data_IF_686367684662
#
_entry.id   IF_686367684662
#
_cell.length_a   1.000
_cell.length_b   1.000
_cell.length_c   1.000
_cell.angle_alpha   90.00
_cell.angle_beta   90.00
_cell.angle_gamma   90.00
#
_symmetry.space_group_name_H-M   'P 1'
#
loop_
_entity.id
_entity.type
_entity.pdbx_description
1 polymer ?
#
# COMPACT_ATOMS: atom_id res chain seq x y z
N UNK A 1 20.01 18.44 32.61
CA UNK A 1 19.48 17.01 31.48
C UNK A 1 18.48 16.27 32.33
N UNK A 2 16.98 16.42 31.87
CA UNK A 2 15.75 15.79 32.52
C UNK A 2 16.01 14.55 32.67
N UNK A 3 15.20 13.69 33.04
CA UNK A 3 14.86 12.03 33.38
C UNK A 3 14.67 11.76 31.93
N UNK A 4 13.46 12.49 31.78
CA UNK A 4 13.18 11.98 30.15
C UNK A 4 14.14 12.38 28.59
N UNK A 5 15.50 13.08 28.71
CA UNK A 5 16.10 13.27 28.07
C UNK A 5 17.56 11.74 28.10
N UNK A 6 17.66 11.45 29.74
CA UNK A 6 18.26 10.36 30.05
C UNK A 6 17.51 9.04 29.47
N UNK A 7 16.38 8.85 29.77
CA UNK A 7 15.71 7.88 28.89
C UNK A 7 15.55 7.66 27.65
N UNK A 8 15.37 8.62 26.72
CA UNK A 8 15.29 8.61 25.50
C UNK A 8 16.50 8.23 24.86
N UNK A 9 17.46 8.87 25.18
CA UNK A 9 18.74 8.09 24.67
C UNK A 9 19.36 6.65 25.00
N UNK A 10 18.56 6.53 26.46
CA UNK A 10 19.29 5.35 26.88
C UNK A 10 18.38 4.09 25.52
N UNK A 11 17.09 4.71 25.38
CA UNK A 11 16.34 3.72 24.30
C UNK A 11 16.76 4.06 23.17
N UNK A 12 17.74 5.13 22.49
CA UNK A 12 18.23 5.48 21.08
C UNK A 12 16.94 6.03 20.38
N UNK A 13 15.70 6.31 20.96
CA UNK A 13 14.59 6.95 20.15
C UNK A 13 14.41 8.37 20.31
N UNK A 14 15.49 9.03 19.36
CA UNK A 14 16.01 10.24 19.27
C UNK A 14 15.10 11.01 18.03
N UNK A 15 14.93 9.74 17.27
CA UNK A 15 14.33 10.09 15.51
C UNK A 15 12.65 9.32 15.79
N UNK A 16 11.90 9.67 14.66
CA UNK A 16 10.68 9.32 14.57
C UNK A 16 10.87 7.83 14.07
N UNK A 17 11.71 7.19 13.25
CA UNK A 17 12.07 6.08 12.86
C UNK A 17 12.04 5.00 14.15
N UNK A 18 13.02 5.62 14.94
CA UNK A 18 13.32 4.90 15.92
C UNK A 18 12.14 4.29 16.88
N UNK A 19 11.62 5.69 17.04
CA UNK A 19 9.92 5.50 17.20
C UNK A 19 9.46 4.84 16.98
N UNK A 20 8.95 4.38 16.11
CA UNK A 20 8.33 3.48 14.83
C UNK A 20 8.73 2.35 15.08
N UNK A 21 10.01 1.88 15.21
CA UNK A 21 10.58 0.60 14.96
C UNK A 21 10.56 0.01 16.78
N UNK A 22 10.66 0.92 17.92
CA UNK A 22 10.44 0.13 19.14
C UNK A 22 8.50 -0.17 18.97
N UNK A 23 7.95 1.07 18.43
CA UNK A 23 6.63 0.67 18.60
C UNK A 23 6.02 -0.55 18.02
N UNK A 24 6.50 -0.76 17.13
CA UNK A 24 6.48 -1.91 16.25
C UNK A 24 6.77 -3.31 16.53
N UNK A 25 8.04 -3.76 17.12
CA UNK A 25 8.24 -4.17 18.34
C UNK A 25 7.51 -4.84 19.35
N UNK A 26 7.07 -3.84 19.86
CA UNK A 26 6.49 -3.68 21.21
C UNK A 26 4.61 -4.44 20.75
N UNK A 27 4.36 -3.98 19.45
CA UNK A 27 3.34 -4.75 19.32
C UNK A 27 3.13 -6.11 18.51
N UNK A 28 4.33 -6.37 18.30
CA UNK A 28 4.54 -7.66 17.09
C UNK A 28 4.64 -8.80 18.41
N UNK A 29 5.60 -8.03 20.01
CA UNK A 29 5.50 -8.74 21.34
C UNK A 29 4.42 -9.22 21.62
N UNK A 30 3.71 -7.87 21.89
CA UNK A 30 2.43 -8.42 22.81
C UNK A 30 1.38 -8.96 21.92
N UNK A 31 1.37 -9.34 20.22
CA UNK A 31 1.06 -10.23 19.67
C UNK A 31 0.87 -11.18 19.90
N UNK A 32 2.55 -11.37 19.53
CA UNK A 32 2.84 -13.07 19.74
C UNK A 32 2.57 -13.82 21.09
N UNK A 33 2.69 -12.92 22.31
CA UNK A 33 2.41 -13.74 23.75
C UNK A 33 0.77 -13.46 23.69
N UNK A 34 0.37 -12.54 23.26
CA UNK A 34 -0.92 -12.62 23.38
C UNK A 34 -1.85 -13.68 22.72
N UNK A 35 -1.64 -14.06 21.53
CA UNK A 35 -2.15 -14.59 20.46
C UNK A 35 -3.61 -13.71 19.79
N UNK A 36 -3.71 -13.30 20.35
CA UNK A 36 -4.77 -11.98 20.21
C UNK A 36 -4.73 -10.83 20.90
N UNK A 37 -4.73 -9.30 20.38
CA UNK A 37 -4.46 -7.85 20.97
C UNK A 37 -5.67 -7.27 20.80
N UNK A 38 -6.62 -6.76 21.13
CA UNK A 38 -7.54 -5.82 21.03
C UNK A 38 -6.74 -4.48 20.63
N UNK A 39 -7.18 -3.42 19.96
CA UNK A 39 -6.52 -1.70 19.07
C UNK A 39 -6.53 -1.58 20.73
N UNK A 40 -7.71 -0.88 21.75
CA UNK A 40 -7.52 -0.63 23.01
C UNK A 40 -6.66 -0.92 23.55
N UNK A 41 -5.87 -2.45 23.75
CA UNK A 41 -4.64 -2.77 24.56
C UNK A 41 -3.65 -2.46 24.19
N UNK A 42 -3.63 -2.32 22.61
CA UNK A 42 -2.53 -1.91 22.15
C UNK A 42 -1.78 -0.28 22.35
N UNK A 43 -2.90 0.25 22.32
CA UNK A 43 -3.02 1.88 22.67
C UNK A 43 -2.53 1.68 24.46
N UNK A 44 -3.29 1.53 25.23
CA UNK A 44 -3.08 1.69 26.04
C UNK A 44 -1.48 1.21 27.19
N UNK A 45 -1.23 0.05 26.49
CA UNK A 45 0.02 -0.53 27.01
C UNK A 45 1.50 0.27 26.44
N UNK A 46 1.16 0.78 25.07
CA UNK A 46 2.02 1.58 24.44
C UNK A 46 2.37 2.72 25.45
N UNK A 47 0.85 3.69 25.40
CA UNK A 47 1.27 4.71 25.70
C UNK A 47 1.39 5.17 27.83
N UNK A 48 1.63 3.55 28.59
CA UNK A 48 1.83 3.12 29.81
C UNK A 48 3.30 3.41 29.52
N UNK A 49 4.02 2.24 28.54
CA UNK A 49 5.26 1.83 28.63
C UNK A 49 5.97 3.16 27.90
N UNK A 50 5.48 4.13 27.39
CA UNK A 50 6.25 5.76 26.80
C UNK A 50 5.88 6.49 27.98
N UNK A 51 5.16 6.54 28.70
CA UNK A 51 4.38 7.79 29.74
C UNK A 51 5.97 8.44 30.42
N UNK A 52 7.26 7.77 30.75
CA UNK A 52 8.35 8.23 31.54
C UNK A 52 9.19 9.11 30.38
N UNK A 53 8.73 9.01 28.93
CA UNK A 53 9.66 9.78 27.86
C UNK A 53 8.88 10.94 28.12
N UNK A 54 8.06 11.57 28.07
CA UNK A 54 7.12 12.63 27.71
C UNK A 54 6.87 12.68 26.08
N UNK A 55 6.16 11.59 25.48
CA UNK A 55 5.91 11.90 24.20
C UNK A 55 4.99 12.36 23.97
N UNK A 56 4.19 13.20 23.43
CA UNK A 56 3.44 13.56 22.88
C UNK A 56 2.22 12.64 22.62
N UNK A 57 1.00 12.39 22.97
CA UNK A 57 -0.11 11.87 22.47
C UNK A 57 -0.27 11.51 21.27
N UNK A 58 -0.23 12.52 20.37
CA UNK A 58 -0.73 12.19 18.93
C UNK A 58 0.47 11.75 18.03
N UNK A 59 1.64 12.51 18.50
CA UNK A 59 2.56 11.55 18.20
C UNK A 59 2.92 9.99 17.95
N UNK A 60 2.54 9.58 19.75
CA UNK A 60 2.75 8.60 19.74
C UNK A 60 1.04 7.79 18.79
N UNK A 61 0.17 8.12 19.07
CA UNK A 61 -0.98 7.87 18.72
C UNK A 61 -0.67 7.41 16.89
N UNK A 62 -0.05 8.39 16.32
CA UNK A 62 0.33 8.24 14.83
C UNK A 62 1.99 7.10 14.90
N UNK A 63 2.25 7.09 15.37
CA UNK A 63 3.46 5.86 15.81
C UNK A 63 2.55 4.48 15.53
N UNK A 64 1.69 4.56 16.67
CA UNK A 64 0.70 2.77 16.96
C UNK A 64 -0.24 3.20 15.61
N UNK A 65 -0.81 3.75 14.87
CA UNK A 65 -1.66 3.93 13.60
C UNK A 65 -0.39 3.45 12.09
N UNK A 66 1.05 3.86 12.48
CA UNK A 66 1.78 3.75 11.50
C UNK A 66 2.16 2.28 11.49
N UNK A 67 2.57 1.94 12.97
CA UNK A 67 3.12 0.30 13.06
C UNK A 67 2.67 -0.53 12.93
N UNK A 68 0.88 -0.37 12.86
CA UNK A 68 -0.04 -1.28 12.60
C UNK A 68 -0.32 -1.26 10.62
N UNK A 69 -0.23 -0.04 10.41
CA UNK A 69 -0.63 -0.36 9.16
C UNK A 69 0.66 -0.98 8.49
N UNK A 70 1.83 -0.91 8.63
CA UNK A 70 3.01 -1.65 8.17
C UNK A 70 2.97 -3.07 8.57
N UNK A 71 2.54 -3.70 9.52
CA UNK A 71 2.71 -5.29 9.96
C UNK A 71 1.66 -5.60 9.29
N UNK A 72 0.30 -4.89 9.10
CA UNK A 72 -0.83 -5.30 8.26
C UNK A 72 -0.24 -5.37 6.79
N UNK A 73 0.50 -4.68 6.11
CA UNK A 73 0.88 -4.39 4.66
C UNK A 73 1.94 -5.06 4.37
N UNK A 74 2.87 -6.11 5.07
CA UNK A 74 3.95 -6.97 5.61
C UNK A 74 3.46 -8.20 5.29
N UNK A 75 1.74 -8.39 6.15
CA UNK A 75 1.56 -9.51 6.29
C UNK A 75 2.16 -9.79 7.61
N UNK A 76 2.15 -9.31 8.51
CA UNK A 76 2.73 -10.00 9.93
C UNK A 76 1.53 -10.09 11.05
N UNK A 77 0.87 -9.63 10.40
CA UNK A 77 -0.43 -9.58 11.64
C UNK A 77 -1.78 -9.54 10.78
N UNK A 78 -3.05 -10.50 11.20
CA UNK A 78 -4.37 -10.34 10.56
C UNK A 78 -5.22 -9.42 11.49
N UNK A 79 -5.95 -8.62 10.86
CA UNK A 79 -6.74 -7.51 11.59
C UNK A 79 -8.28 -8.76 11.61
N UNK A 80 -8.88 -8.57 13.16
CA UNK A 80 -9.94 -9.60 13.44
C UNK A 80 -11.14 -8.21 13.70
N UNK A 81 -12.26 -8.37 13.24
CA UNK A 81 -13.25 -7.57 14.15
C UNK A 81 -14.12 -8.68 14.44
N UNK A 82 -14.09 -7.84 15.98
CA UNK A 82 -15.11 -8.48 16.94
C UNK A 82 -16.07 -8.01 17.95
N UNK A 83 -17.32 -8.16 18.48
CA UNK A 83 -18.10 -7.65 18.85
C UNK A 83 -17.65 -6.57 20.22
N UNK A 84 -16.50 -6.71 20.11
CA UNK A 84 -16.09 -5.73 21.41
C UNK A 84 -14.85 -4.38 20.02
N UNK A 85 -14.99 -4.70 19.08
CA UNK A 85 -14.24 -3.86 18.13
C UNK A 85 -12.92 -4.42 17.44
N UNK A 86 -12.04 -3.55 17.06
CA UNK A 86 -10.97 -4.39 16.29
C UNK A 86 -9.30 -4.74 17.21
N UNK A 87 -9.17 -6.03 16.99
CA UNK A 87 -8.24 -6.54 17.18
C UNK A 87 -7.24 -7.23 15.99
N UNK A 88 -6.03 -7.80 16.51
CA UNK A 88 -5.00 -8.38 15.70
C UNK A 88 -4.05 -9.61 16.45
N UNK A 89 -4.20 -10.37 15.59
CA UNK A 89 -3.18 -11.89 15.65
C UNK A 89 -2.18 -11.90 14.64
N UNK A 90 -0.88 -12.96 15.26
CA UNK A 90 -0.38 -12.98 13.99
C UNK A 90 -0.33 -13.98 13.22
N UNK A 91 -0.15 -13.60 11.94
CA UNK A 91 -0.04 -14.52 10.70
C UNK A 91 1.39 -15.78 11.23
N UNK A 92 0.59 -17.35 10.61
CA UNK A 92 1.54 -18.25 11.02
C UNK A 92 3.03 -17.80 10.15
N UNK A 93 4.11 -18.07 10.94
CA UNK A 93 5.68 -18.44 10.80
C UNK A 93 6.07 -18.40 9.86
N UNK A 94 6.75 -17.72 8.96
CA UNK A 94 7.24 -18.31 7.52
C UNK A 94 8.46 -17.32 7.36
N UNK A 95 9.28 -18.18 6.49
CA UNK A 95 10.87 -17.39 5.58
C UNK A 95 10.16 -17.66 4.14
N UNK A 96 10.20 -15.92 4.54
CA UNK A 96 10.10 -15.45 2.86
C UNK A 96 10.91 -15.39 1.47
N UNK A 97 11.25 -16.22 0.49
CA UNK A 97 12.38 -15.92 -0.27
C UNK A 97 12.22 -15.86 -1.52
N UNK A 98 12.96 -14.83 -2.44
CA UNK A 98 12.75 -13.97 -3.95
C UNK A 98 14.19 -14.34 -4.58
N UNK A 99 14.90 -15.21 -3.87
CA UNK A 99 16.49 -14.56 -4.75
C UNK A 99 17.36 -13.74 -4.34
N UNK A 100 17.24 -12.94 -3.41
CA UNK A 100 17.83 -11.56 -2.98
C UNK A 100 19.36 -12.22 -2.11
N UNK A 101 20.13 -11.40 -1.75
CA UNK A 101 20.69 -11.35 -0.60
C UNK A 101 20.32 -11.81 0.69
N UNK A 102 19.19 -11.35 0.78
CA UNK A 102 18.26 -11.68 1.93
C UNK A 102 16.73 -12.04 1.99
N UNK A 103 16.33 -12.64 3.16
CA UNK A 103 14.90 -13.38 3.29
C UNK A 103 14.49 -12.32 4.41
N UNK A 104 12.96 -12.33 3.94
CA UNK A 104 12.09 -12.18 4.94
C UNK A 104 11.85 -13.02 5.98
N UNK A 105 11.25 -12.83 7.42
CA UNK A 105 10.50 -13.35 8.44
C UNK A 105 9.36 -12.81 8.34
N UNK A 106 8.35 -13.34 8.46
CA UNK A 106 7.21 -12.95 8.98
C UNK A 106 6.49 -13.55 9.77
N UNK A 107 5.29 -12.92 10.37
CA UNK A 107 4.04 -13.68 11.31
C UNK A 107 5.14 -13.90 13.08
N UNK A 108 4.52 -14.53 14.01
CA UNK A 108 4.90 -14.38 15.61
C UNK A 108 6.40 -14.97 15.74
N UNK A 109 7.21 -15.05 14.97
CA UNK A 109 8.50 -15.42 14.89
C UNK A 109 9.46 -14.52 15.74
N UNK A 110 10.18 -14.75 17.11
CA UNK A 110 11.16 -13.61 17.84
C UNK A 110 12.14 -13.58 17.45
N UNK A 111 12.35 -12.57 16.98
CA UNK A 111 13.49 -11.67 16.40
C UNK A 111 14.10 -10.90 17.25
N UNK A 112 15.20 -10.31 17.61
CA UNK A 112 15.66 -9.04 18.14
C UNK A 112 16.03 -8.28 16.51
N UNK A 113 15.08 -7.62 16.30
CA UNK A 113 15.19 -6.77 14.83
C UNK A 113 14.02 -5.84 15.40
N UNK A 114 14.23 -4.05 15.61
CA UNK A 114 13.55 -3.24 15.55
C UNK A 114 12.72 -2.81 14.17
N UNK A 115 13.61 -3.09 12.89
CA UNK A 115 13.24 -2.66 11.42
C UNK A 115 12.08 -3.10 10.90
N UNK A 116 11.06 -2.49 10.77
CA UNK A 116 10.11 -2.90 10.09
C UNK A 116 9.49 -4.10 9.60
N UNK A 117 10.55 -4.63 8.43
CA UNK A 117 10.93 -5.87 8.08
C UNK A 117 11.94 -6.56 8.47
N UNK A 118 11.56 -7.91 8.80
CA UNK A 118 12.56 -8.65 9.69
C UNK A 118 13.41 -8.96 8.72
N UNK A 119 14.34 -8.54 8.26
CA UNK A 119 15.67 -9.20 6.79
C UNK A 119 16.36 -9.93 7.50
N UNK A 120 16.58 -11.30 7.12
CA UNK A 120 17.79 -11.84 7.76
C UNK A 120 18.64 -12.54 6.42
N UNK A 121 19.82 -12.66 6.71
CA UNK A 121 21.02 -13.14 5.60
C UNK A 121 20.56 -14.71 5.00
N UNK A 122 20.44 -14.59 3.53
CA UNK A 122 19.99 -16.14 2.96
C UNK A 122 20.83 -17.35 3.60
N UNK A 123 22.17 -17.19 4.26
CA UNK A 123 22.63 -18.04 5.06
C UNK A 123 22.29 -18.36 6.34
N UNK A 124 21.32 -17.83 6.63
CA UNK A 124 20.94 -18.43 8.21
C UNK A 124 19.96 -18.93 8.14
N UNK A 125 19.98 -20.35 9.23
CA UNK A 125 18.93 -21.18 9.26
C UNK A 125 18.43 -21.08 10.08
N UNK A 126 16.71 -20.74 9.87
CA UNK A 126 15.63 -21.02 11.00
C UNK A 126 14.56 -22.00 10.65
N UNK A 127 14.39 -22.85 11.21
CA UNK A 127 13.63 -23.88 11.38
C UNK A 127 11.85 -22.98 11.13
N UNK A 128 11.70 -22.24 10.14
CA UNK A 128 10.95 -22.12 9.37
C UNK A 128 10.02 -22.52 7.71
N UNK A 129 8.71 -22.73 7.53
CA UNK A 129 8.69 -23.20 6.44
C UNK A 129 9.09 -21.92 5.97
N UNK A 130 9.72 -22.66 4.37
CA UNK A 130 10.16 -21.33 3.67
C UNK A 130 8.63 -21.16 2.14
N UNK A 131 8.14 -20.19 2.16
CA UNK A 131 7.43 -19.47 0.87
C UNK A 131 8.56 -18.76 0.04
N UNK A 132 8.03 -19.37 -1.64
CA UNK A 132 8.12 -18.64 -2.13
C UNK A 132 7.65 -16.94 -2.25
N UNK A 133 7.87 -15.74 -2.83
CA UNK A 133 7.32 -14.52 -2.78
C UNK A 133 6.06 -14.70 -3.17
N UNK A 134 6.20 -15.14 -4.91
CA UNK A 134 5.01 -15.81 -5.72
C UNK A 134 3.81 -16.25 -5.10
N UNK A 135 4.20 -17.33 -3.97
CA UNK A 135 3.38 -17.92 -3.59
C UNK A 135 2.92 -17.29 -2.29
N UNK A 136 3.44 -15.92 -1.64
CA UNK A 136 3.01 -15.80 -0.89
C UNK A 136 1.69 -14.35 -1.04
N UNK A 137 2.44 -14.25 -2.51
CA UNK A 137 1.77 -12.76 -3.18
C UNK A 137 0.61 -13.29 -3.54
N UNK A 138 0.23 -14.30 -3.95
CA UNK A 138 -0.72 -15.39 -4.82
C UNK A 138 -1.07 -14.87 -5.86
N UNK A 139 -2.15 -14.49 -6.14
CA UNK A 139 -2.73 -14.49 -7.92
C UNK A 139 -2.63 -12.90 -7.90
N UNK A 140 -2.24 -12.14 -8.76
CA UNK A 140 -2.74 -10.86 -9.08
C UNK A 140 -3.97 -10.37 -8.81
N UNK A 141 -4.33 -9.43 -7.97
CA UNK A 141 -5.39 -8.83 -7.03
C UNK A 141 -6.26 -8.47 -7.84
N UNK A 142 -6.24 -7.37 -8.98
CA UNK A 142 -7.24 -7.25 -10.06
C UNK A 142 -7.35 -8.40 -10.57
N UNK A 143 -7.45 -9.74 -10.70
CA UNK A 143 -8.07 -11.01 -11.26
C UNK A 143 -9.50 -11.28 -10.49
N UNK A 144 -9.36 -10.91 -8.85
CA UNK A 144 -9.93 -11.32 -7.70
C UNK A 144 -11.25 -9.71 -8.07
N UNK A 145 -10.17 -8.70 -7.66
CA UNK A 145 -11.64 -7.63 -8.18
C UNK A 145 -12.11 -7.60 -9.53
N UNK A 146 -11.43 -8.22 -10.73
CA UNK A 146 -12.71 -8.29 -11.65
C UNK A 146 -13.42 -9.36 -12.09
N UNK A 147 -13.35 -10.83 -11.32
CA UNK A 147 -14.17 -11.24 -10.90
C UNK A 147 -15.70 -10.89 -9.98
N UNK A 148 -15.16 -9.63 -8.59
CA UNK A 148 -16.15 -9.34 -8.12
C UNK A 148 -17.44 -8.82 -8.60
N UNK A 149 -16.23 -8.08 -9.27
CA UNK A 149 -17.19 -7.13 -10.06
C UNK A 149 -18.39 -7.54 -11.49
N UNK A 150 -17.78 -8.48 -11.35
CA UNK A 150 -18.76 -9.87 -12.30
C UNK A 150 -18.10 -9.64 -14.00
N UNK A 151 -17.04 -9.43 -14.11
CA UNK A 151 -16.02 -9.75 -15.41
C UNK A 151 -15.68 -10.95 -15.30
N UNK A 152 -14.93 -11.75 -16.75
CA UNK A 152 -14.59 -12.79 -17.08
C UNK A 152 -12.70 -12.83 -16.91
N UNK A 153 -12.43 -13.38 -15.69
CA UNK A 153 -10.84 -13.93 -15.79
C UNK A 153 -10.40 -15.21 -16.87
N UNK A 154 -9.75 -14.04 -17.84
CA UNK A 154 -8.80 -15.01 -18.54
C UNK A 154 -7.50 -14.80 -18.60
N UNK A 155 -6.83 -16.25 -18.63
CA UNK A 155 -5.54 -16.60 -18.72
C UNK A 155 -4.54 -15.57 -18.70
N UNK A 156 -4.92 -15.20 -20.15
CA UNK A 156 -4.04 -14.09 -20.61
C UNK A 156 -4.02 -12.83 -21.01
N UNK A 157 -4.59 -12.59 -19.52
CA UNK A 157 -5.75 -10.99 -19.64
C UNK A 157 -4.61 -10.15 -18.26
N UNK A 158 -4.40 -9.35 -18.62
CA UNK A 158 -3.20 -8.33 -17.69
C UNK A 158 -4.22 -7.20 -16.96
N UNK A 159 -4.05 -6.33 -16.35
CA UNK A 159 -4.53 -5.60 -15.41
C UNK A 159 -5.24 -4.53 -16.70
N UNK A 160 -5.34 -4.39 -17.35
CA UNK A 160 -6.20 -3.83 -18.49
C UNK A 160 -7.46 -4.40 -18.99
N UNK A 161 -7.69 -5.45 -18.61
CA UNK A 161 -9.06 -6.02 -18.39
C UNK A 161 -10.45 -5.73 -17.67
N UNK A 162 -9.12 -5.26 -16.15
CA UNK A 162 -10.06 -4.91 -14.99
C UNK A 162 -10.59 -3.28 -15.16
N UNK A 163 -9.27 -2.40 -16.45
CA UNK A 163 -9.67 -1.29 -16.38
C UNK A 163 -11.09 -0.91 -17.47
N UNK A 164 -10.76 -1.85 -18.51
CA UNK A 164 -11.57 -2.51 -19.40
C UNK A 164 -13.48 -2.36 -19.21
N UNK A 165 -13.61 -3.20 -18.42
CA UNK A 165 -14.79 -3.37 -17.33
C UNK A 165 -15.41 -2.42 -16.47
N UNK A 166 -13.82 -1.60 -16.09
CA UNK A 166 -14.72 -0.53 -15.39
C UNK A 166 -14.96 0.65 -15.76
N UNK A 167 -14.31 0.69 -17.30
CA UNK A 167 -14.74 2.03 -18.47
C UNK A 167 -16.57 1.30 -18.97
N UNK A 168 -16.69 0.51 -19.15
CA UNK A 168 -17.94 -0.31 -18.87
C UNK A 168 -19.01 0.39 -17.67
N UNK A 169 -18.31 -0.18 -16.82
CA UNK A 169 -19.42 0.27 -15.52
C UNK A 169 -19.73 1.59 -15.65
N UNK A 170 -18.49 2.87 -15.93
CA UNK A 170 -18.64 4.19 -15.97
C UNK A 170 -19.40 4.63 -17.07
N UNK A 171 -19.40 3.86 -18.23
CA UNK A 171 -20.28 4.31 -19.24
C UNK A 171 -21.59 4.35 -18.51
N UNK A 172 -21.99 3.14 -18.20
CA UNK A 172 -23.75 3.18 -17.40
C UNK A 172 -23.79 3.17 -16.25
N UNK A 173 -22.82 3.99 -16.01
CA UNK A 173 -23.25 4.70 -14.21
C UNK A 173 -24.03 5.78 -14.20
N UNK A 174 -23.92 6.18 -12.99
CA UNK A 174 -24.82 7.66 -12.25
C UNK A 174 -24.61 8.84 -13.03
N UNK A 175 -25.02 9.21 -13.62
CA UNK A 175 -24.98 10.62 -14.81
C UNK A 175 -24.34 11.66 -13.28
N UNK A 176 -23.35 12.48 -14.20
CA UNK A 176 -22.52 13.69 -13.32
C UNK A 176 -22.80 14.89 -13.84
N UNK A 177 -23.00 15.52 -13.06
CA UNK A 177 -23.05 17.36 -14.07
C UNK A 177 -21.59 18.00 -14.28
N UNK A 178 -21.26 18.24 -14.76
CA UNK A 178 -19.56 19.02 -15.13
C UNK A 178 -20.09 20.58 -15.28
N UNK A 179 -21.20 20.97 -14.39
CA UNK A 179 -21.35 22.41 -14.22
C UNK A 179 -20.52 23.07 -12.76
N UNK A 180 -19.64 22.13 -12.16
CA UNK A 180 -19.28 22.56 -10.85
C UNK A 180 -17.76 22.04 -11.16
N UNK A 181 -17.16 22.18 -12.36
CA UNK A 181 -15.37 22.08 -12.39
C UNK A 181 -14.25 22.00 -11.54
N UNK A 182 -14.64 22.77 -10.68
CA UNK A 182 -13.57 22.97 -9.40
C UNK A 182 -13.96 21.60 -8.60
N UNK A 183 -14.91 20.89 -8.27
CA UNK A 183 -15.00 20.13 -7.59
C UNK A 183 -14.78 18.82 -8.05
N UNK A 184 -14.35 18.95 -9.55
CA UNK A 184 -13.85 17.70 -10.42
C UNK A 184 -12.07 17.63 -10.92
N UNK A 185 -11.40 16.43 -10.26
CA UNK A 185 -10.36 16.54 -11.08
C UNK A 185 -10.17 15.25 -11.75
N UNK A 186 -9.79 15.11 -13.24
CA UNK A 186 -9.29 13.75 -13.45
C UNK A 186 -7.83 13.65 -13.72
N UNK A 187 -7.40 12.53 -13.41
CA UNK A 187 -6.13 12.18 -13.70
C UNK A 187 -5.58 12.32 -15.86
N UNK A 188 -5.61 13.32 -15.87
CA UNK A 188 -5.24 13.42 -17.62
C UNK A 188 -4.24 12.64 -18.39
N UNK A 189 -2.80 12.50 -17.31
CA UNK A 189 -2.26 11.11 -18.18
C UNK A 189 -1.47 12.15 -19.24
N UNK A 190 0.37 12.79 -19.07
CA UNK A 190 1.66 12.44 -19.47
C UNK A 190 2.15 12.86 -18.45
N UNK A 191 3.50 12.58 -17.75
CA UNK A 191 4.23 12.90 -17.45
C UNK A 191 4.71 12.36 -16.18
N UNK A 192 6.40 12.11 -15.59
CA UNK A 192 6.90 11.31 -14.12
C UNK A 192 6.28 11.43 -13.32
N UNK A 193 5.28 11.75 -12.55
CA UNK A 193 5.14 12.27 -11.26
C UNK A 193 3.41 12.18 -10.95
N UNK A 194 3.02 11.30 -10.24
CA UNK A 194 1.75 11.15 -9.56
C UNK A 194 1.75 12.08 -8.45
N UNK A 195 1.00 13.03 -8.47
CA UNK A 195 0.91 13.92 -7.27
C UNK A 195 0.17 13.35 -6.29
N UNK A 196 -0.01 14.27 -5.14
CA UNK A 196 -0.97 13.61 -3.75
C UNK A 196 -2.34 14.02 -4.37
N UNK A 197 -3.25 13.14 -3.85
CA UNK A 197 -4.61 13.02 -4.31
C UNK A 197 -5.60 14.37 -3.73
N UNK A 198 -4.92 15.37 -3.38
CA UNK A 198 -5.46 16.50 -2.67
C UNK A 198 -5.77 17.72 -3.52
N UNK A 199 -5.95 17.76 -4.45
CA UNK A 199 -6.72 18.68 -5.49
C UNK A 199 -5.67 18.76 -7.10
N UNK A 200 -6.39 19.63 -8.01
CA UNK A 200 -5.21 20.26 -9.25
C UNK A 200 -3.68 20.42 -8.66
N UNK A 201 -2.91 19.56 -9.07
CA UNK A 201 -1.40 19.79 -9.20
C UNK A 201 -0.85 18.89 -9.76
N UNK A 202 -0.05 19.01 -10.80
CA UNK A 202 0.62 18.03 -11.44
C UNK A 202 -0.33 17.91 -12.62
N UNK A 203 -0.34 15.99 -12.57
CA UNK A 203 -1.54 15.37 -13.86
C UNK A 203 -3.31 15.34 -13.18
N UNK A 204 -3.30 15.90 -12.32
CA UNK A 204 -5.12 16.39 -12.50
C UNK A 204 -5.18 17.42 -13.13
N UNK A 205 -6.11 16.73 -13.91
CA UNK A 205 -6.73 18.28 -14.91
C UNK A 205 -7.90 18.47 -14.71
N UNK A 206 -8.65 19.32 -15.70
CA UNK A 206 -10.30 19.48 -16.08
C UNK A 206 -10.24 18.69 -17.00
N UNK A 207 -11.52 17.56 -17.00
CA UNK A 207 -11.43 16.92 -18.49
C UNK A 207 -12.06 18.03 -19.50
N UNK A 208 -11.15 17.85 -20.53
CA UNK A 208 -11.19 18.67 -21.79
C UNK A 208 -11.85 17.92 -23.03
N UNK A 209 -11.76 16.68 -23.07
CA UNK A 209 -11.59 15.65 -24.25
C UNK A 209 -13.24 14.34 -23.22
N UNK A 210 -13.75 14.25 -24.34
CA UNK A 210 -14.33 12.63 -24.39
C UNK A 210 -13.00 11.75 -23.94
N UNK A 211 -13.85 10.28 -23.33
CA UNK A 211 -13.18 9.46 -22.74
C UNK A 211 -13.41 9.17 -21.41
N UNK A 212 -12.77 8.37 -20.85
CA UNK A 212 -12.67 7.14 -19.45
C UNK A 212 -11.49 7.98 -18.59
N UNK A 213 -11.80 8.62 -17.32
CA UNK A 213 -10.56 9.11 -16.31
C UNK A 213 -10.70 8.42 -15.12
N UNK A 214 -9.93 7.84 -14.24
CA UNK A 214 -9.48 7.91 -13.29
C UNK A 214 -10.15 9.65 -12.22
N UNK A 215 -11.27 9.70 -11.67
CA UNK A 215 -11.43 11.15 -11.00
C UNK A 215 -11.21 11.38 -9.65
N UNK A 216 -11.37 12.15 -9.24
CA UNK A 216 -11.63 12.32 -7.71
C UNK A 216 -13.07 13.95 -7.96
N UNK A 217 -13.91 13.47 -7.24
CA UNK A 217 -14.84 14.25 -7.00
C UNK A 217 -14.74 14.45 -5.93
N UNK A 218 -15.11 16.29 -5.24
CA UNK A 218 -15.14 16.58 -4.13
C UNK A 218 -16.47 17.25 -3.76
N UNK A 219 -16.77 16.92 -2.23
CA UNK A 219 -18.40 17.38 -2.08
C UNK A 219 -18.17 17.61 -0.61
N UNK A 220 -18.57 19.19 -0.13
CA UNK A 220 -18.49 19.32 1.03
C UNK A 220 -17.15 18.52 1.83
N UNK A 221 -17.43 17.75 2.73
CA UNK A 221 -16.33 16.87 3.24
C UNK A 221 -15.96 15.68 2.80
N UNK A 222 -16.47 15.19 2.31
CA UNK A 222 -15.90 14.39 1.21
C UNK A 222 -15.49 13.96 0.21
N UNK A 223 -14.75 13.41 -0.27
CA UNK A 223 -13.63 12.71 -1.35
C UNK A 223 -13.94 11.66 -2.43
N UNK A 224 -14.74 11.22 -3.19
CA UNK A 224 -14.96 9.95 -3.71
C UNK A 224 -14.56 9.65 -4.76
N UNK A 225 -13.36 8.81 -4.88
CA UNK A 225 -12.75 8.39 -6.05
C UNK A 225 -13.43 7.66 -6.95
N UNK A 226 -13.63 8.03 -8.15
CA UNK A 226 -14.39 7.66 -9.30
C UNK A 226 -13.53 6.92 -10.57
N UNK A 227 -14.50 6.87 -11.26
CA UNK A 227 -13.99 6.23 -12.88
C UNK A 227 -15.03 7.18 -13.44
N UNK A 228 -14.48 8.36 -13.78
CA UNK A 228 -15.33 9.62 -15.08
C UNK A 228 -15.68 8.94 -16.23
N UNK A 229 -16.59 8.43 -17.24
CA UNK A 229 -16.94 8.58 -18.65
C UNK A 229 -17.08 9.80 -19.07
N UNK A 230 -16.93 10.41 -19.97
CA UNK A 230 -17.53 11.71 -20.90
C UNK A 230 -17.45 11.04 -22.11
N UNK A 231 -19.05 10.93 -22.88
CA UNK A 231 -18.81 10.82 -24.16
C UNK A 231 -20.36 11.70 -24.79
N UNK A 232 -19.83 12.55 -25.69
CA UNK A 232 -20.81 13.14 -26.46
C UNK A 232 -21.18 14.23 -25.47
N UNK A 233 -20.79 14.66 -24.76
CA UNK A 233 -21.05 15.83 -23.69
C UNK A 233 -21.96 15.54 -22.43
N UNK A 234 -22.30 14.34 -22.69
CA UNK A 234 -22.55 13.53 -20.88
C UNK A 234 -21.76 12.68 -20.14
N UNK A 235 -21.56 13.39 -18.98
CA UNK A 235 -20.50 12.62 -18.15
C UNK A 235 -21.58 11.57 -17.05
N UNK A 236 -21.05 10.81 -17.42
CA UNK A 236 -21.13 9.73 -15.91
C UNK A 236 -20.21 9.01 -14.91
N UNK A 237 -20.53 8.71 -13.90
CA UNK A 237 -19.47 7.65 -13.29
C UNK A 237 -19.79 6.78 -12.25
N UNK A 238 -18.29 6.11 -12.04
CA UNK A 238 -18.84 5.05 -11.37
C UNK A 238 -17.62 4.75 -9.89
N UNK A 239 -18.14 4.45 -8.70
CA UNK A 239 -17.32 4.62 -7.79
C UNK A 239 -16.70 3.11 -7.68
N UNK A 240 -15.27 2.66 -7.58
CA UNK A 240 -15.13 1.26 -7.48
C UNK A 240 -15.28 0.84 -5.54
N UNK A 241 -15.22 -0.21 -5.52
CA UNK A 241 -15.75 -0.41 -4.24
C UNK A 241 -14.73 -0.10 -3.21
N UNK A 242 -13.36 -0.52 -3.68
CA UNK A 242 -12.60 -0.16 -2.59
C UNK A 242 -11.37 0.84 -3.28
N UNK A 243 -10.23 1.96 -2.56
CA UNK A 243 -9.37 2.35 -3.55
C UNK A 243 -8.07 1.01 -3.87
N UNK A 244 -7.61 0.38 -3.27
CA UNK A 244 -7.12 -0.68 -4.02
C UNK A 244 -7.76 -1.11 -5.38
N UNK A 245 -8.90 -0.80 -5.94
CA UNK A 245 -9.43 -1.56 -6.88
C UNK A 245 -9.43 -0.22 -7.98
N UNK A 246 -9.15 0.70 -7.27
CA UNK A 246 -9.45 2.20 -8.04
C UNK A 246 -7.70 2.34 -8.34
N UNK A 247 -6.90 1.59 -7.66
CA UNK A 247 -5.18 1.64 -7.94
C UNK A 247 -4.86 0.89 -8.86
N UNK A 248 -6.13 -0.46 -9.02
CA UNK A 248 -5.27 -1.33 -10.30
C UNK A 248 -6.03 -0.57 -11.64
N UNK A 249 -7.43 -0.05 -11.23
CA UNK A 249 -7.93 0.43 -12.62
C UNK A 249 -7.00 1.22 -13.37
N UNK A 250 -5.87 2.05 -12.38
CA UNK A 250 -5.63 3.29 -12.70
C UNK A 250 -3.98 2.64 -13.81
N UNK A 251 -3.50 1.69 -13.01
CA UNK A 251 -2.67 0.94 -13.77
C UNK A 251 -3.00 -0.08 -14.88
N UNK A 252 -4.71 -0.47 -14.71
CA UNK A 252 -4.52 -1.02 -16.53
C UNK A 252 -5.17 0.65 -17.35
N UNK A 253 -5.70 1.81 -16.92
CA UNK A 253 -5.91 2.49 -17.81
C UNK A 253 -4.44 3.32 -18.47
N UNK A 254 -3.57 3.06 -17.55
CA UNK A 254 -1.80 3.49 -17.98
C UNK A 254 -1.49 2.64 -18.77
N UNK A 255 -1.44 1.35 -18.76
CA UNK A 255 -1.06 0.24 -19.74
C UNK A 255 -2.02 0.24 -21.20
N UNK A 256 -3.32 0.23 -20.68
CA UNK A 256 -3.79 0.51 -22.25
C UNK A 256 -3.67 1.66 -22.99
N UNK A 257 -3.09 3.05 -22.65
CA UNK A 257 -2.34 4.27 -23.15
C UNK A 257 -0.49 3.72 -23.09
N UNK A 258 -0.58 2.69 -23.09
CA UNK A 258 0.93 2.39 -23.61
C UNK A 258 2.41 3.34 -22.97
N UNK A 259 1.37 3.70 -21.56
CA UNK A 259 2.39 4.84 -20.34
C UNK A 259 3.11 3.94 -19.61
N UNK A 260 4.12 3.95 -19.33
CA UNK A 260 5.21 3.44 -18.03
C UNK A 260 4.06 3.78 -16.67
N UNK A 261 4.30 2.51 -16.37
CA UNK A 261 3.82 2.55 -14.68
C UNK A 261 4.48 2.33 -13.34
N UNK A 262 5.75 2.49 -13.67
CA UNK A 262 6.83 2.59 -13.30
C UNK A 262 8.21 2.98 -13.90
N UNK A 263 8.97 3.52 -13.45
CA UNK A 263 10.66 3.93 -13.69
C UNK A 263 11.85 3.43 -13.10
N UNK A 264 12.90 3.11 -13.55
CA UNK A 264 14.07 2.75 -13.01
C UNK A 264 14.90 3.84 -12.92
N UNK A 265 15.45 4.53 -11.57
CA UNK A 265 16.52 5.43 -11.70
C UNK A 265 17.62 4.57 -11.56
N UNK A 266 18.91 4.56 -12.38
CA UNK A 266 19.59 3.60 -12.24
C UNK A 266 20.82 4.38 -11.97
N UNK A 267 21.22 5.56 -11.34
CA UNK A 267 22.06 6.53 -10.81
C UNK A 267 22.07 6.76 -9.37
N UNK A 268 20.37 6.33 -8.84
CA UNK A 268 19.94 6.68 -7.91
C UNK A 268 19.33 5.23 -7.05
N UNK A 269 19.83 3.99 -7.80
CA UNK A 269 19.44 2.26 -7.39
C UNK A 269 18.11 2.51 -7.44
N UNK A 270 17.57 3.31 -7.78
CA UNK A 270 15.92 3.19 -6.99
C UNK A 270 14.96 2.54 -8.08
N UNK A 271 13.52 2.12 -7.69
CA UNK A 271 12.51 1.71 -8.53
C UNK A 271 11.47 2.83 -8.16
N UNK A 272 10.66 3.51 -9.01
CA UNK A 272 9.68 4.29 -8.69
C UNK A 272 8.20 4.30 -9.75
N UNK A 273 7.62 3.78 -8.57
CA UNK A 273 6.33 3.56 -9.18
C UNK A 273 5.55 5.05 -9.68
N UNK A 274 5.04 5.30 -10.97
CA UNK A 274 4.66 5.88 -11.95
C UNK A 274 3.23 5.88 -11.74
N UNK A 275 2.04 4.88 -10.82
CA UNK A 275 0.91 5.06 -10.54
C UNK A 275 1.27 4.85 -9.10
N UNK A 276 0.19 4.94 -8.39
CA UNK A 276 -0.39 4.67 -7.20
C UNK A 276 -0.24 3.09 -7.05
N UNK A 277 0.65 2.48 -6.17
CA UNK A 277 1.01 1.34 -6.11
C UNK A 277 -0.34 0.40 -5.60
N UNK A 278 -0.91 -0.79 -6.23
CA UNK A 278 -1.43 -1.35 -5.82
C UNK A 278 -1.25 -2.30 -4.38
N UNK A 279 -1.64 -2.55 -3.40
CA UNK A 279 -1.59 -3.04 -2.42
C UNK A 279 -0.51 -4.12 -2.02
N UNK A 280 -1.50 -5.04 -3.01
CA UNK A 280 0.07 -6.20 -3.49
C UNK A 280 1.31 -5.99 -4.05
N UNK A 281 1.36 -4.68 -5.13
CA UNK A 281 2.89 -4.58 -5.54
C UNK A 281 3.76 -3.65 -4.32
N UNK A 282 2.79 -2.84 -3.81
CA UNK A 282 3.64 -2.06 -2.35
C UNK A 282 4.05 -2.92 -1.28
N UNK A 283 3.23 -4.10 -1.00
CA UNK A 283 3.41 -5.75 0.00
C UNK A 283 4.77 -5.88 -0.73
N UNK A 284 5.03 -6.00 -1.81
CA UNK A 284 5.91 -6.74 -2.65
C UNK A 284 7.47 -6.29 -2.30
N UNK A 285 7.16 -4.64 -2.81
CA UNK A 285 8.12 -3.46 -2.67
C UNK A 285 8.39 -3.29 -1.03
N UNK A 286 7.68 -3.38 -0.14
CA UNK A 286 8.03 -3.64 1.41
C UNK A 286 9.01 -4.41 1.49
N UNK A 287 8.62 -5.92 1.21
CA UNK A 287 8.74 -7.29 1.86
C UNK A 287 10.61 -7.17 1.48
N UNK A 288 10.94 -6.89 -0.42
CA UNK A 288 11.95 -6.91 -0.86
C UNK A 288 12.67 -6.24 -0.93
N UNK A 289 12.52 -4.49 -0.85
CA UNK A 289 14.02 -3.86 -0.46
C UNK A 289 13.55 -2.69 0.64
N UNK A 290 14.08 -1.30 0.05
CA UNK A 290 14.38 -0.59 1.31
C UNK A 290 13.53 0.51 0.71
N UNK A 291 12.40 1.70 1.60
CA UNK A 291 11.47 2.28 1.06
C UNK A 291 12.62 3.64 1.05
N UNK A 292 12.59 4.37 0.02
CA UNK A 292 13.31 5.61 -0.07
C UNK A 292 12.53 6.96 0.14
N UNK A 293 11.36 6.75 -0.77
CA UNK A 293 10.19 7.73 -0.44
C UNK A 293 8.73 7.17 -0.17
N UNK A 294 7.22 7.94 -0.38
CA UNK A 294 6.45 7.38 -0.68
C UNK A 294 6.10 5.99 -1.57
N UNK A 295 6.44 6.38 -2.94
CA UNK A 295 6.57 5.81 -3.97
C UNK A 295 7.62 5.03 -4.98
N UNK A 296 8.97 4.77 -3.57
CA UNK A 296 10.49 4.31 -4.30
C UNK A 296 11.06 3.63 -3.58
N UNK A 297 11.46 2.82 -3.63
CA UNK A 297 11.93 2.09 -3.08
C UNK A 297 13.56 1.15 -3.80
N UNK A 298 14.45 0.94 -3.14
CA UNK A 298 16.09 0.37 -3.69
C UNK A 298 15.72 -0.91 -3.49
N UNK A 299 15.48 -1.34 -4.75
CA UNK A 299 15.12 -3.16 -5.23
C UNK A 299 16.16 -4.31 -5.89
N UNK A 300 16.45 -5.12 -5.61
CA UNK A 300 17.10 -6.10 -6.60
C UNK A 300 16.48 -6.34 -7.43
N UNK A 301 17.31 -7.24 -8.39
CA UNK A 301 16.89 -7.27 -10.22
C UNK A 301 15.62 -8.29 -9.91
N UNK A 302 15.51 -9.32 -8.83
CA UNK A 302 14.87 -10.22 -8.84
C UNK A 302 13.51 -9.85 -8.22
N UNK A 303 13.19 -8.97 -6.88
CA UNK A 303 12.83 -7.91 -6.49
C UNK A 303 11.78 -7.25 -7.94
N UNK A 304 12.82 -6.56 -8.51
CA UNK A 304 12.05 -5.99 -9.48
C UNK A 304 11.67 -7.20 -10.56
N UNK A 305 11.77 -7.88 -11.18
CA UNK A 305 11.15 -8.43 -11.61
C UNK A 305 9.78 -9.24 -11.32
N UNK A 306 9.46 -9.20 -10.24
CA UNK A 306 8.34 -10.11 -9.29
C UNK A 306 7.39 -8.87 -9.63
N UNK A 307 8.16 -7.48 -9.02
CA UNK A 307 6.99 -6.57 -9.78
C UNK A 307 6.32 -6.34 -10.62
N UNK A 308 7.62 -6.31 -11.64
CA UNK A 308 6.59 -6.02 -13.13
C UNK A 308 6.90 -7.29 -13.53
N UNK A 309 6.31 -8.70 -13.25
CA UNK A 309 4.87 -9.53 -13.66
C UNK A 309 3.93 -9.26 -13.20
N UNK A 310 3.61 -8.70 -11.32
CA UNK A 310 2.26 -8.02 -11.03
C UNK A 310 1.87 -6.87 -11.97
N UNK A 311 2.69 -5.98 -12.36
CA UNK A 311 2.15 -5.01 -12.60
C UNK A 311 1.71 -5.28 -14.41
N UNK A 312 2.76 -5.99 -14.81
CA UNK A 312 2.90 -6.01 -16.68
C UNK A 312 4.09 -5.01 -17.10
N UNK A 313 3.96 -5.13 -18.27
CA UNK A 313 4.80 -4.14 -18.75
C UNK A 313 3.78 -3.68 -20.03
N UNK A 314 4.19 -2.03 -19.88
CA UNK A 314 4.39 -2.08 -21.36
C UNK A 314 4.48 -2.41 -22.85
N UNK A 315 4.51 -3.31 -23.30
CA UNK A 315 4.70 -3.97 -24.16
C UNK A 315 4.39 -3.28 -25.13
N UNK A 316 5.09 -2.78 -26.16
CA UNK A 316 4.83 -2.03 -27.46
C UNK A 316 4.05 -2.42 -28.15
#
# INVERSE_FOLDING_TARGET
MSNSSLWAQVLNLDTEEALLGSVLRHIRDAIREGGYVSRGRITSGIKEAYRPLDIAEDTLRAAIDDAIGVLMRSGDIDELATGAGRGYAPTTPRRLVWGGADNVVLGAVALSSNDPIRRVPVDDRMDLITTPLHVELGRPAWRDALVELGGADQPQDDAKALSEYARALASSGERYSLDEPQNLAVLSGTGAYFGTPDGPSGRWARADCDGCFPATISGGYRKRRVILAIENGRATVWEPPTRDIWHWIIVGITLSARQPVWAVNREAGTFEFLTPPPRQVERAALLTGDQVSAWSWRLDDQARGAIERLLGSPRT
#
